data_IF_466491053647
#
_entry.id   IF_466491053647
#
_cell.length_a   1.000
_cell.length_b   1.000
_cell.length_c   1.000
_cell.angle_alpha   90.00
_cell.angle_beta   90.00
_cell.angle_gamma   90.00
#
_symmetry.space_group_name_H-M   'P 1'
#
loop_
_entity.id
_entity.type
_entity.pdbx_description
1 polymer ?
#
# COMPACT_ATOMS: atom_id res chain seq x y z
N UNK A 1 7.68 37.89 9.97
CA UNK A 1 8.36 36.61 10.29
C UNK A 1 7.69 35.85 9.18
N UNK A 2 8.04 35.65 7.99
CA UNK A 2 7.65 34.54 7.24
C UNK A 2 7.78 33.34 7.42
N UNK A 3 7.03 32.34 7.37
CA UNK A 3 6.37 30.85 7.81
C UNK A 3 6.94 30.16 6.28
N UNK A 4 8.49 29.93 6.28
CA UNK A 4 9.00 29.22 5.20
C UNK A 4 8.24 27.79 5.12
N UNK A 5 7.25 27.13 4.23
CA UNK A 5 6.52 25.93 4.31
C UNK A 5 7.76 25.39 3.67
N UNK A 6 8.86 24.85 4.30
CA UNK A 6 9.51 23.93 3.78
C UNK A 6 8.41 22.30 3.32
N UNK A 7 8.44 22.87 2.27
CA UNK A 7 7.87 21.68 1.16
C UNK A 7 9.06 20.10 1.43
N UNK A 8 8.77 19.83 2.60
CA UNK A 8 10.03 17.97 2.69
C UNK A 8 9.08 16.99 1.62
N UNK A 9 10.02 17.58 0.44
CA UNK A 9 10.23 15.91 -0.43
C UNK A 9 9.74 14.76 0.45
N UNK A 10 8.83 14.50 -0.30
CA UNK A 10 8.56 12.62 0.79
C UNK A 10 10.00 12.15 0.39
N UNK A 11 10.34 11.76 1.73
CA UNK A 11 11.70 11.21 2.15
C UNK A 11 11.47 9.71 1.81
N UNK A 12 12.24 8.96 1.03
CA UNK A 12 12.46 7.61 0.51
C UNK A 12 12.94 6.58 1.83
N UNK A 13 13.33 7.42 2.57
CA UNK A 13 13.85 7.30 3.86
C UNK A 13 12.74 6.97 5.52
N UNK A 14 12.56 6.47 6.19
CA UNK A 14 12.08 6.10 7.42
C UNK A 14 13.45 6.14 8.42
N UNK A 15 13.72 7.84 9.44
CA UNK A 15 14.84 7.20 10.70
C UNK A 15 13.75 6.98 11.57
N UNK A 16 14.26 6.17 12.21
CA UNK A 16 13.51 5.70 13.88
C UNK A 16 14.46 5.95 14.87
N UNK A 17 13.85 6.81 15.61
CA UNK A 17 14.59 7.57 16.56
C UNK A 17 14.16 6.59 18.05
N UNK A 18 14.97 7.06 18.83
CA UNK A 18 14.95 6.32 20.48
C UNK A 18 14.01 4.95 20.02
N UNK A 19 14.46 4.02 19.18
CA UNK A 19 14.29 2.39 19.31
C UNK A 19 14.54 1.82 20.05
N UNK A 20 13.44 1.24 21.10
CA UNK A 20 13.76 0.17 22.09
C UNK A 20 13.75 -1.60 21.03
N UNK A 21 13.06 -1.35 20.09
CA UNK A 21 12.34 -2.60 19.77
C UNK A 21 11.83 -3.10 18.58
N UNK A 22 12.11 -3.29 17.29
CA UNK A 22 11.32 -3.22 15.92
C UNK A 22 10.22 -4.48 16.04
N UNK A 23 8.98 -4.18 15.72
CA UNK A 23 8.27 -5.72 14.97
C UNK A 23 8.40 -4.89 13.46
N UNK A 24 8.92 -5.74 12.39
CA UNK A 24 8.60 -6.03 11.28
C UNK A 24 7.74 -6.64 10.95
N UNK A 25 6.83 -6.25 9.76
CA UNK A 25 5.77 -7.39 9.13
C UNK A 25 6.44 -7.93 7.65
N UNK A 26 6.91 -8.53 6.98
CA UNK A 26 6.82 -8.25 5.58
C UNK A 26 5.84 -8.92 4.69
N UNK A 27 6.07 -9.28 3.59
CA UNK A 27 4.31 -9.61 2.42
C UNK A 27 3.19 -10.15 3.24
N UNK A 28 2.72 -9.44 2.80
CA UNK A 28 1.59 -9.92 3.49
C UNK A 28 0.64 -10.49 1.84
N UNK A 29 0.55 -9.89 1.37
CA UNK A 29 -0.12 -10.01 -0.21
C UNK A 29 -1.88 -9.98 0.22
N UNK A 30 -2.51 -9.35 0.74
CA UNK A 30 -4.30 -9.58 0.39
C UNK A 30 -4.52 -10.60 1.52
N UNK A 31 -3.81 -11.23 2.50
CA UNK A 31 -4.48 -11.66 3.39
C UNK A 31 -4.57 -11.43 4.94
N UNK A 32 -5.91 -11.05 5.05
CA UNK A 32 -6.20 -9.97 6.15
C UNK A 32 -6.29 -11.47 7.37
N UNK A 33 -6.54 -12.30 7.48
CA UNK A 33 -6.38 -13.34 8.36
C UNK A 33 -5.12 -13.78 9.15
N UNK A 34 -4.05 -13.95 8.10
CA UNK A 34 -2.36 -13.70 8.68
C UNK A 34 -2.05 -12.73 9.22
N UNK A 35 -2.63 -11.72 8.30
CA UNK A 35 -2.53 -10.13 9.30
C UNK A 35 -3.02 -9.93 10.48
N UNK A 36 -4.16 -10.24 10.65
CA UNK A 36 -4.93 -10.04 12.14
C UNK A 36 -4.32 -11.22 13.25
N UNK A 37 -3.75 -12.30 12.65
CA UNK A 37 -2.87 -13.24 13.43
C UNK A 37 -1.65 -12.64 14.23
N UNK A 38 -0.99 -11.81 13.24
CA UNK A 38 0.31 -11.11 13.76
C UNK A 38 0.00 -9.87 14.54
N UNK A 39 -1.10 -8.95 13.92
CA UNK A 39 -1.21 -7.88 14.54
C UNK A 39 -1.70 -8.11 16.10
N UNK A 40 -2.47 -9.53 16.61
CA UNK A 40 -2.88 -9.59 17.97
C UNK A 40 -1.66 -9.83 18.60
N UNK A 41 -0.96 -10.74 17.94
CA UNK A 41 0.45 -11.39 18.97
C UNK A 41 1.51 -9.83 19.14
N UNK A 42 1.42 -8.99 18.27
CA UNK A 42 2.03 -7.67 18.23
C UNK A 42 1.26 -6.57 19.36
N UNK A 43 -0.02 -6.38 19.25
CA UNK A 43 -0.60 -6.09 20.12
C UNK A 43 -0.52 -6.31 21.76
N UNK A 44 -0.26 -7.26 22.29
CA UNK A 44 -0.29 -7.87 23.05
C UNK A 44 1.07 -7.41 23.74
N UNK A 45 2.14 -7.72 22.93
CA UNK A 45 3.78 -6.95 23.39
C UNK A 45 4.50 -5.93 23.04
N UNK A 46 3.49 -4.76 22.30
CA UNK A 46 4.03 -4.04 21.93
C UNK A 46 3.76 -2.90 23.19
N UNK A 47 5.07 -2.33 23.04
CA UNK A 47 5.55 -1.23 24.06
C UNK A 47 6.15 0.32 23.85
N UNK A 48 5.95 1.06 24.71
CA UNK A 48 6.30 2.68 24.62
C UNK A 48 7.77 2.50 24.32
N UNK A 49 8.43 2.92 22.97
CA UNK A 49 9.43 3.37 22.46
C UNK A 49 9.39 1.89 21.63
N UNK A 50 8.85 0.65 21.23
CA UNK A 50 9.07 0.21 19.90
C UNK A 50 8.44 0.76 19.49
N UNK A 51 8.54 0.30 18.02
CA UNK A 51 8.23 1.10 16.02
C UNK A 51 7.79 -0.44 15.64
N UNK A 52 6.65 -0.32 14.99
CA UNK A 52 6.30 -0.89 14.04
C UNK A 52 6.42 -0.78 12.43
N UNK A 53 7.19 -1.96 11.49
CA UNK A 53 7.15 -1.55 10.59
C UNK A 53 6.54 -2.21 9.54
N UNK A 54 6.01 -2.16 8.44
CA UNK A 54 4.98 -2.67 6.88
C UNK A 54 6.22 -2.52 5.96
N UNK A 55 6.74 -3.86 5.90
CA UNK A 55 8.07 -3.99 5.05
C UNK A 55 7.26 -3.92 3.54
N UNK A 56 6.12 -3.25 3.32
CA UNK A 56 5.51 -3.50 1.74
C UNK A 56 4.70 -4.56 1.50
N UNK A 57 4.60 -4.42 0.15
CA UNK A 57 3.56 -5.89 -0.29
C UNK A 57 2.40 -6.55 0.57
N UNK A 58 1.90 -4.91 0.81
CA UNK A 58 0.21 -5.41 1.52
C UNK A 58 -0.51 -5.83 0.55
N UNK A 59 -0.39 -5.00 -0.80
CA UNK A 59 -0.84 -5.26 -1.85
C UNK A 59 -1.09 -6.68 -2.79
N UNK A 60 -1.33 -7.06 -3.58
CA UNK A 60 -1.34 -8.19 -4.84
C UNK A 60 -1.79 -9.48 -3.94
N UNK A 61 -2.01 -10.00 -5.00
CA UNK A 61 -2.09 -12.00 -5.01
C UNK A 61 -2.99 -12.18 -4.42
N UNK A 62 -3.43 -12.29 -3.05
CA UNK A 62 -4.84 -12.51 -2.39
C UNK A 62 -6.19 -11.69 -2.52
N UNK A 63 -6.52 -12.38 -1.86
CA UNK A 63 -8.22 -12.24 -2.04
C UNK A 63 -8.75 -11.02 -1.47
N UNK A 64 -8.31 -10.87 -0.04
CA UNK A 64 -8.73 -10.00 1.08
C UNK A 64 -8.12 -8.55 0.80
N UNK A 65 -7.46 -7.99 -0.12
CA UNK A 65 -6.73 -7.46 0.01
C UNK A 65 -6.94 -5.86 0.31
N UNK A 66 -8.51 -5.70 -0.19
CA UNK A 66 -9.09 -4.18 0.68
C UNK A 66 -9.43 -4.59 1.92
N UNK A 67 -9.77 -5.42 2.51
CA UNK A 67 -9.70 -5.91 4.02
C UNK A 67 -8.62 -5.98 4.56
N UNK A 68 -7.53 -6.32 4.17
CA UNK A 68 -6.12 -6.03 4.28
C UNK A 68 -5.86 -4.82 5.17
N UNK A 69 -5.97 -4.03 3.59
CA UNK A 69 -5.53 -2.66 3.88
C UNK A 69 -6.51 -1.99 5.27
N UNK A 70 -7.74 -1.98 5.32
CA UNK A 70 -8.70 -1.44 6.21
C UNK A 70 -7.94 -1.98 7.49
N UNK A 71 -7.89 -3.28 7.25
CA UNK A 71 -7.04 -4.05 8.94
C UNK A 71 -5.68 -3.23 9.25
N UNK A 72 -5.03 -3.31 8.64
CA UNK A 72 -3.56 -2.35 8.91
C UNK A 72 -3.68 -1.10 9.15
N UNK A 73 -4.31 -0.25 8.45
CA UNK A 73 -5.01 1.18 8.71
C UNK A 73 -6.06 1.09 10.23
N UNK A 74 -6.53 -0.04 10.54
CA UNK A 74 -7.40 0.15 11.82
C UNK A 74 -6.47 -0.03 13.09
N UNK A 75 -5.68 -0.95 13.02
CA UNK A 75 -4.06 -1.60 13.67
C UNK A 75 -3.77 -0.70 13.88
N UNK A 76 -3.36 0.49 13.06
CA UNK A 76 -2.13 1.62 12.84
C UNK A 76 -3.04 2.90 14.15
N UNK A 77 -4.36 2.86 14.03
CA UNK A 77 -5.18 3.65 14.72
C UNK A 77 -5.05 2.87 16.49
N UNK A 78 -5.48 1.81 16.34
CA UNK A 78 -5.28 0.95 17.78
C UNK A 78 -3.53 1.18 18.67
N UNK A 79 -2.77 1.37 17.55
CA UNK A 79 -1.37 1.71 18.15
C UNK A 79 -1.12 2.99 18.58
N UNK A 80 -1.52 4.05 17.70
CA UNK A 80 -1.68 5.56 17.53
C UNK A 80 -2.66 5.73 19.22
N UNK A 81 -3.64 5.24 19.65
CA UNK A 81 -4.39 5.69 20.63
C UNK A 81 -3.74 5.67 22.28
N UNK A 82 -2.78 4.81 21.89
CA UNK A 82 -2.10 4.62 23.28
C UNK A 82 -1.13 5.28 23.67
N UNK A 83 -0.65 5.70 25.12
CA UNK A 83 0.03 6.73 25.96
C UNK A 83 1.42 6.27 25.07
N UNK A 84 1.56 7.52 24.85
CA UNK A 84 3.18 7.80 24.73
C UNK A 84 3.68 7.35 23.10
N UNK A 85 2.50 7.43 22.08
CA UNK A 85 2.96 6.97 20.72
C UNK A 85 2.95 7.85 19.60
N UNK A 86 3.23 7.83 18.71
CA UNK A 86 3.83 9.34 17.78
C UNK A 86 3.55 8.44 16.57
N UNK A 87 3.36 9.03 15.36
CA UNK A 87 3.11 8.71 14.35
C UNK A 87 4.19 8.02 13.15
N UNK A 88 5.53 8.75 13.86
CA UNK A 88 6.66 8.11 13.45
C UNK A 88 7.37 6.72 14.11
N UNK A 89 6.41 6.81 14.93
CA UNK A 89 6.65 4.82 15.80
C UNK A 89 6.26 3.48 14.46
N UNK A 90 5.15 4.05 13.87
CA UNK A 90 4.58 2.83 12.26
C UNK A 90 4.92 3.62 11.19
N UNK A 91 5.95 2.85 10.41
CA UNK A 91 5.94 3.01 9.26
C UNK A 91 5.72 2.23 8.15
N UNK A 92 4.94 2.43 7.06
CA UNK A 92 4.64 1.95 6.27
C UNK A 92 5.57 2.37 5.15
N UNK A 93 6.25 1.16 4.81
CA UNK A 93 7.31 0.98 3.15
C UNK A 93 6.65 0.68 1.86
N UNK A 94 6.88 1.31 1.12
CA UNK A 94 6.15 0.38 -0.58
C UNK A 94 6.91 -0.93 -0.62
N UNK A 95 6.27 -1.76 -0.98
CA UNK A 95 7.18 -2.69 -1.82
C UNK A 95 6.87 -2.95 -3.32
N UNK A 96 7.31 -3.77 -4.24
CA UNK A 96 6.88 -4.29 -5.31
C UNK A 96 5.40 -3.83 -6.06
N UNK A 97 4.32 -4.62 -5.05
CA UNK A 97 2.94 -4.70 -5.43
C UNK A 97 2.58 -3.04 -5.27
N UNK A 98 2.94 -1.95 -4.18
CA UNK A 98 2.64 -0.23 -4.62
C UNK A 98 3.42 -0.04 -5.09
N UNK A 99 4.62 -0.24 -5.23
CA UNK A 99 5.00 0.49 -6.91
C UNK A 99 4.77 -0.07 -7.68
N UNK A 100 4.03 -0.66 -8.16
CA UNK A 100 3.68 -1.41 -9.62
C UNK A 100 2.14 -0.60 -9.40
N UNK A 101 0.89 -0.47 -8.39
CA UNK A 101 0.18 0.11 -8.31
C UNK A 101 0.12 1.66 -8.74
N UNK A 102 1.63 2.36 -8.30
CA UNK A 102 1.88 3.49 -8.50
C UNK A 102 1.96 3.94 -9.70
N UNK A 103 2.60 2.74 -10.60
CA UNK A 103 2.93 2.29 -12.12
C UNK A 103 1.63 2.44 -12.93
N UNK A 104 0.66 1.49 -12.36
CA UNK A 104 -0.76 1.35 -12.95
C UNK A 104 -0.95 3.17 -12.99
N UNK A 105 -1.16 3.78 -11.94
CA UNK A 105 -1.68 5.05 -11.80
C UNK A 105 -1.40 5.72 -13.05
N UNK A 106 0.09 5.65 -13.61
CA UNK A 106 0.32 6.40 -14.77
C UNK A 106 0.54 5.90 -16.37
N UNK A 107 0.08 4.70 -16.29
CA UNK A 107 -0.11 3.17 -17.68
C UNK A 107 -0.44 4.20 -18.83
N UNK A 108 -1.42 5.27 -19.27
CA UNK A 108 -1.66 6.05 -20.11
C UNK A 108 -0.31 6.66 -20.41
N UNK A 109 0.73 6.78 -19.64
CA UNK A 109 2.02 7.40 -20.23
C UNK A 109 3.00 5.98 -20.79
N UNK A 110 2.68 5.18 -20.48
CA UNK A 110 3.54 4.03 -21.00
C UNK A 110 3.82 4.02 -22.61
N UNK A 111 5.09 3.82 -23.00
CA UNK A 111 5.21 3.55 -24.75
C UNK A 111 4.84 2.32 -25.14
N UNK A 112 4.01 0.87 -24.53
CA UNK A 112 3.72 -0.55 -24.43
C UNK A 112 2.96 -0.27 -23.31
N UNK A 113 1.29 0.02 -23.24
CA UNK A 113 0.64 -0.13 -21.89
C UNK A 113 0.02 -1.42 -21.74
N UNK A 114 0.16 -2.34 -22.79
CA UNK A 114 0.01 -3.72 -22.97
C UNK A 114 0.15 -4.15 -22.31
N UNK A 115 1.78 -4.48 -22.98
CA UNK A 115 3.41 -5.05 -22.26
C UNK A 115 3.31 -4.94 -20.97
N UNK A 116 3.43 -3.61 -20.37
CA UNK A 116 3.19 -3.05 -18.74
C UNK A 116 1.80 -3.62 -18.06
N UNK A 117 0.81 -3.66 -18.27
CA UNK A 117 -0.51 -4.31 -18.13
C UNK A 117 -0.18 -5.62 -17.49
N UNK A 118 -0.12 -6.66 -18.83
CA UNK A 118 0.45 -7.85 -18.95
C UNK A 118 1.34 -8.46 -18.08
N UNK A 119 2.82 -8.10 -17.70
CA UNK A 119 3.35 -8.34 -16.77
C UNK A 119 2.88 -7.74 -15.65
N UNK A 120 1.94 -6.47 -15.12
CA UNK A 120 1.98 -6.41 -13.92
C UNK A 120 0.73 -7.22 -13.38
N UNK A 121 -0.31 -8.11 -14.52
CA UNK A 121 -0.95 -8.94 -14.15
C UNK A 121 -0.65 -10.56 -14.08
N UNK A 122 0.60 -10.71 -14.23
CA UNK A 122 1.78 -11.88 -13.95
C UNK A 122 2.00 -11.70 -12.71
N UNK A 123 2.95 -10.56 -12.17
CA UNK A 123 3.35 -10.47 -11.17
C UNK A 123 1.88 -10.38 -9.49
N UNK A 124 0.49 -10.49 -9.96
CA UNK A 124 -0.41 -10.29 -9.46
C UNK A 124 -1.03 -9.08 -8.61
N UNK A 125 -1.17 -8.13 -9.97
CA UNK A 125 -1.47 -7.33 -9.19
C UNK A 125 -3.31 -7.17 -9.62
N UNK A 126 -3.90 -8.19 -10.02
CA UNK A 126 -5.13 -8.82 -10.35
C UNK A 126 -6.48 -8.78 -9.62
N UNK A 127 -5.57 -9.55 -8.60
CA UNK A 127 -6.06 -9.17 -6.63
C UNK A 127 -6.79 -8.20 -6.87
N UNK A 128 -5.71 -6.77 -6.44
CA UNK A 128 -5.53 -5.41 -5.78
C UNK A 128 -6.89 -4.85 -7.07
N UNK A 129 -6.84 -4.98 -8.60
CA UNK A 129 -7.75 -4.53 -9.53
C UNK A 129 -9.25 -4.85 -8.88
N UNK A 130 -9.22 -6.35 -9.05
CA UNK A 130 -10.74 -6.77 -8.38
C UNK A 130 -10.86 -6.15 -6.88
N UNK A 131 -10.15 -5.95 -5.90
CA UNK A 131 -10.71 -5.52 -4.57
C UNK A 131 -11.06 -4.06 -4.85
N UNK A 132 -10.70 -3.29 -6.06
CA UNK A 132 -11.02 -1.78 -6.11
C UNK A 132 -12.38 -1.87 -7.50
N UNK A 133 -12.84 -2.87 -7.53
CA UNK A 133 -13.85 -3.31 -8.64
C UNK A 133 -13.41 -2.02 -9.93
N UNK A 134 -12.04 -3.10 -10.59
CA UNK A 134 -11.44 -2.94 -11.76
C UNK A 134 -10.99 -3.77 -12.32
N UNK A 135 -11.92 -4.79 -12.42
CA UNK A 135 -11.17 -6.44 -12.70
C UNK A 135 -10.35 -6.54 -13.80
N UNK A 136 -9.36 -7.33 -13.73
CA UNK A 136 -8.61 -7.77 -15.38
C UNK A 136 -9.26 -7.50 -16.70
N UNK A 137 -10.60 -7.95 -16.99
CA UNK A 137 -10.80 -8.40 -18.37
C UNK A 137 -11.17 -6.08 -18.62
N UNK A 138 -11.31 -5.60 -17.17
CA UNK A 138 -11.71 -4.31 -17.55
C UNK A 138 -10.60 -3.47 -17.79
N UNK A 139 -9.72 -4.19 -17.54
CA UNK A 139 -8.34 -3.56 -17.75
C UNK A 139 -7.29 -3.79 -18.97
N UNK A 140 -7.51 -4.60 -19.99
CA UNK A 140 -7.55 -5.37 -20.89
C UNK A 140 -8.17 -4.18 -21.84
N UNK A 141 -9.71 -4.33 -21.90
CA UNK A 141 -10.34 -3.93 -22.45
C UNK A 141 -10.03 -1.70 -22.89
N UNK A 142 -10.02 -1.14 -21.17
CA UNK A 142 -9.38 -0.09 -21.54
C UNK A 142 -7.96 0.42 -22.31
N UNK A 143 -6.81 -0.80 -22.18
CA UNK A 143 -6.15 -0.24 -23.02
C UNK A 143 -6.11 -0.73 -24.42
N UNK A 144 -7.18 -1.29 -24.57
CA UNK A 144 -7.49 -1.87 -26.41
C UNK A 144 -8.26 -0.69 -26.78
N UNK A 145 -8.82 0.29 -25.88
CA UNK A 145 -9.81 1.65 -26.25
C UNK A 145 -8.45 3.03 -26.41
N UNK A 146 -7.35 2.68 -25.91
CA UNK A 146 -6.31 3.79 -26.15
C UNK A 146 -6.18 4.65 -24.53
N UNK A 147 -5.36 5.52 -24.74
CA UNK A 147 -5.23 6.25 -23.59
C UNK A 147 -5.97 7.57 -22.84
N UNK A 148 -7.29 7.29 -23.84
CA UNK A 148 -8.24 8.20 -22.60
C UNK A 148 -8.95 7.29 -22.07
N UNK A 149 -9.36 5.75 -22.40
CA UNK A 149 -10.01 4.75 -21.55
C UNK A 149 -9.19 4.83 -20.69
N UNK A 150 -7.56 3.93 -20.73
CA UNK A 150 -7.01 4.16 -19.28
C UNK A 150 -6.92 5.43 -18.59
N UNK A 151 -6.70 6.56 -18.56
CA UNK A 151 -6.66 7.77 -18.03
C UNK A 151 -8.30 7.75 -17.06
N UNK A 152 -9.21 7.54 -17.79
CA UNK A 152 -10.65 7.68 -17.10
C UNK A 152 -10.76 6.83 -16.16
N UNK A 153 -10.22 5.55 -15.95
CA UNK A 153 -10.05 3.92 -15.75
C UNK A 153 -9.08 4.40 -14.66
N UNK A 154 -7.98 4.66 -14.61
CA UNK A 154 -7.19 5.26 -13.62
C UNK A 154 -7.71 6.46 -12.50
N UNK A 155 -8.46 7.10 -13.00
CA UNK A 155 -9.02 8.37 -12.34
C UNK A 155 -10.10 7.59 -11.39
N UNK A 156 -11.26 6.90 -11.68
CA UNK A 156 -12.17 5.79 -10.90
C UNK A 156 -11.24 5.22 -9.44
N UNK A 157 -10.27 4.44 -10.09
CA UNK A 157 -9.10 3.80 -8.88
C UNK A 157 -8.24 4.56 -7.82
N UNK A 158 -8.16 5.75 -8.55
CA UNK A 158 -8.28 7.36 -7.21
C UNK A 158 -8.73 7.64 -6.64
N UNK A 159 -10.79 7.34 -6.71
CA UNK A 159 -11.39 7.49 -5.71
C UNK A 159 -12.37 6.34 -4.83
N UNK A 160 -11.57 5.19 -5.38
CA UNK A 160 -12.23 3.81 -4.76
C UNK A 160 -11.38 3.44 -3.38
#
# INVERSE_FOLDING_TARGET
>A
MSLIHIMTEPSIFAVLHRTQRIWAIASIHGDVDRLNKLQAVIEEKFSPGDKLLYLGNVLGRGDTVRATVDAMLAFRRVILARRNMFTHDIVMLRGAQEEMWQRLMQLQFAIDPVEVMDWMLEQGIGSTLDAYGSGREDAQSAIRQGPMAITRRTAKLRTA
#
